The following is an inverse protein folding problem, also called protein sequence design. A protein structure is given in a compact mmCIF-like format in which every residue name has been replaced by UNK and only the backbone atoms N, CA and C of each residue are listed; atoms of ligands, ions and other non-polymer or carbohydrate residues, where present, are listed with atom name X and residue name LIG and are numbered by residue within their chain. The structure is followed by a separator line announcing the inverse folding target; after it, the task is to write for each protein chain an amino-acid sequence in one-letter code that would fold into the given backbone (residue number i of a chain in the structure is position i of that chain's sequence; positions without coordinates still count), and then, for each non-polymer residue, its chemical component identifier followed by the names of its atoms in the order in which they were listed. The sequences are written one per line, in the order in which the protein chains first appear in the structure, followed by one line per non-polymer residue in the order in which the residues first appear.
data_IF_563806909976
#
_entry.id   IF_563806909976
#
_cell.length_a   1.000
_cell.length_b   1.000
_cell.length_c   1.000
_cell.angle_alpha   90.00
_cell.angle_beta   90.00
_cell.angle_gamma   90.00
#
_symmetry.space_group_name_H-M   'P 1'
#
loop_
_entity.id
_entity.type
_entity.pdbx_description
1 polymer ?
#
# COMPACT_ATOMS: atom_id res chain seq x y z
N UNK A 1 23.82 2.35 -11.49
CA UNK A 1 22.56 2.13 -10.20
C UNK A 1 22.30 3.58 -9.29
N UNK A 2 22.89 4.52 -9.11
CA UNK A 2 22.41 5.35 -8.49
C UNK A 2 21.04 6.26 -8.90
N UNK A 3 21.10 6.56 -10.51
CA UNK A 3 20.01 7.51 -10.80
C UNK A 3 19.02 6.55 -11.34
N UNK A 4 18.73 5.05 -11.53
CA UNK A 4 17.38 4.84 -11.11
C UNK A 4 17.00 4.26 -10.15
N UNK A 5 17.98 4.28 -9.18
CA UNK A 5 17.04 3.92 -7.55
C UNK A 5 16.50 5.28 -7.15
N UNK A 6 17.16 6.92 -7.65
CA UNK A 6 17.16 7.97 -6.77
C UNK A 6 15.67 8.07 -7.80
N UNK A 7 15.35 8.10 -9.16
CA UNK A 7 14.61 8.13 -10.01
C UNK A 7 13.13 7.48 -9.92
N UNK A 8 13.25 6.06 -9.54
CA UNK A 8 11.96 5.20 -8.93
C UNK A 8 11.41 5.99 -7.65
N UNK A 9 12.65 6.32 -6.66
CA UNK A 9 12.06 6.50 -5.34
C UNK A 9 11.40 8.02 -5.59
N UNK A 10 11.47 8.70 -6.48
CA UNK A 10 11.06 10.29 -6.35
C UNK A 10 9.73 9.88 -7.43
N UNK A 11 9.55 8.99 -8.30
CA UNK A 11 8.37 8.38 -9.15
C UNK A 11 7.51 7.97 -8.24
N UNK A 12 8.21 6.77 -7.52
CA UNK A 12 7.02 6.65 -5.91
C UNK A 12 6.11 7.88 -5.29
N UNK A 13 7.38 8.40 -4.42
CA UNK A 13 7.00 9.91 -4.17
C UNK A 13 5.91 10.98 -4.71
N UNK A 14 5.91 10.44 -6.08
CA UNK A 14 4.94 11.81 -6.81
C UNK A 14 3.62 11.06 -6.93
N UNK A 15 3.96 10.01 -6.84
CA UNK A 15 2.52 9.17 -7.05
C UNK A 15 1.58 8.61 -5.84
N UNK A 16 2.18 8.11 -4.84
CA UNK A 16 1.35 8.58 -3.51
C UNK A 16 1.48 9.98 -2.61
N UNK A 17 2.15 10.72 -2.56
CA UNK A 17 2.13 12.34 -1.86
C UNK A 17 0.76 12.87 -2.23
N UNK A 18 -0.28 12.79 -3.03
CA UNK A 18 -1.44 13.47 -3.60
C UNK A 18 -2.18 12.75 -2.68
N UNK A 19 -2.67 11.27 -2.14
CA UNK A 19 -3.23 11.04 -1.16
C UNK A 19 -2.71 10.65 0.30
N UNK A 20 -1.25 10.81 0.14
CA UNK A 20 -0.88 11.18 2.03
C UNK A 20 -1.22 12.19 1.76
N UNK A 21 -0.56 13.76 1.36
CA UNK A 21 -1.10 14.70 2.00
C UNK A 21 -2.31 15.01 2.41
N UNK A 22 -3.66 14.27 1.25
CA UNK A 22 -4.74 14.15 2.41
C UNK A 22 -5.69 13.70 3.31
N UNK A 23 -4.89 12.58 3.41
CA UNK A 23 -5.40 12.00 4.48
C UNK A 23 -4.45 12.49 5.98
N UNK A 24 -3.26 13.10 5.71
CA UNK A 24 -2.80 13.65 6.67
C UNK A 24 -3.60 14.82 7.28
N UNK A 25 -4.09 15.75 6.52
CA UNK A 25 -4.85 17.03 6.37
C UNK A 25 -6.36 16.34 6.91
N UNK A 26 -6.47 14.74 7.26
CA UNK A 26 -7.57 14.51 7.86
C UNK A 26 -7.17 13.83 9.05
N UNK A 27 -6.14 13.77 9.66
CA UNK A 27 -5.45 13.78 11.09
C UNK A 27 -5.18 12.02 10.83
N UNK A 28 -4.74 11.45 10.05
CA UNK A 28 -4.97 9.87 9.97
C UNK A 28 -3.55 9.41 9.91
N UNK A 29 -2.54 9.53 9.01
CA UNK A 29 -1.05 9.74 8.85
C UNK A 29 -0.22 10.91 9.73
N UNK A 30 0.71 10.38 10.42
CA UNK A 30 1.62 11.96 10.62
C UNK A 30 3.37 11.58 9.77
N UNK A 31 4.01 12.12 9.53
CA UNK A 31 5.06 12.14 8.83
C UNK A 31 6.07 12.97 9.72
N UNK A 32 7.36 12.57 9.89
CA UNK A 32 8.50 12.82 10.75
C UNK A 32 9.48 12.25 9.59
N UNK A 33 10.65 13.46 9.80
CA UNK A 33 12.05 13.43 9.21
C UNK A 33 12.42 12.19 9.94
N UNK A 34 13.14 11.14 9.21
CA UNK A 34 14.14 10.36 9.85
C UNK A 34 15.38 10.87 10.54
N UNK A 35 15.55 10.65 11.70
CA UNK A 35 16.87 11.90 12.36
C UNK A 35 17.91 11.00 11.76
N UNK A 36 18.03 9.25 11.01
CA UNK A 36 19.34 8.21 10.66
C UNK A 36 19.50 9.02 9.41
N UNK A 37 18.79 9.68 8.61
CA UNK A 37 18.64 10.07 6.65
C UNK A 37 17.43 11.11 6.68
N UNK A 38 17.67 12.47 6.88
CA UNK A 38 17.05 13.49 6.68
C UNK A 38 16.09 13.37 5.32
N UNK A 39 17.12 12.77 4.58
CA UNK A 39 16.27 12.57 2.97
C UNK A 39 14.69 11.67 2.86
N UNK A 40 14.89 10.57 4.25
CA UNK A 40 13.36 9.98 4.10
C UNK A 40 12.24 10.43 5.36
N UNK A 41 11.44 9.86 5.30
CA UNK A 41 10.25 10.66 5.83
C UNK A 41 9.86 9.45 6.24
N UNK A 42 9.59 8.96 7.65
CA UNK A 42 8.70 8.16 8.80
C UNK A 42 7.19 8.73 8.45
N UNK A 43 6.79 7.81 7.96
CA UNK A 43 5.30 8.10 7.99
C UNK A 43 4.75 6.74 9.09
N UNK A 44 3.73 7.28 10.10
CA UNK A 44 3.11 6.58 11.26
C UNK A 44 1.46 7.15 11.38
N UNK A 45 0.73 6.09 11.74
CA UNK A 45 -0.49 6.14 11.93
C UNK A 45 -0.95 7.10 13.36
N UNK A 46 -1.42 7.93 13.53
CA UNK A 46 -2.15 8.74 14.46
C UNK A 46 -2.72 7.87 15.16
N UNK A 47 -3.49 8.47 16.39
CA UNK A 47 -4.19 7.55 17.73
C UNK A 47 -5.64 7.36 16.41
N UNK A 48 -6.39 8.45 15.50
CA UNK A 48 -7.61 8.41 14.54
C UNK A 48 -7.23 7.61 13.54
N UNK A 49 -6.05 7.83 13.17
CA UNK A 49 -5.72 7.26 11.72
C UNK A 49 -5.71 4.90 12.26
N UNK A 50 -5.30 4.44 13.53
CA UNK A 50 -5.72 3.73 14.29
C UNK A 50 -6.85 3.22 14.12
N UNK A 51 -7.68 4.12 15.31
CA UNK A 51 -8.92 3.47 15.05
C UNK A 51 -9.84 3.67 13.58
N UNK A 52 -9.53 4.37 12.62
CA UNK A 52 -10.08 4.44 11.41
C UNK A 52 -9.85 2.99 10.83
N UNK A 53 -8.95 2.44 10.97
CA UNK A 53 -7.76 1.29 10.47
C UNK A 53 -8.75 0.00 10.93
N UNK A 54 -8.67 0.19 12.37
CA UNK A 54 -10.10 -0.44 13.26
C UNK A 54 -11.75 -1.13 12.30
N UNK A 55 -11.93 0.45 12.41
CA UNK A 55 -13.55 0.38 12.23
C UNK A 55 -13.87 -0.06 10.89
N UNK A 56 -12.79 0.24 9.87
CA UNK A 56 -12.86 0.11 8.61
C UNK A 56 -12.69 -1.22 7.97
N UNK A 57 -12.39 -2.57 8.92
CA UNK A 57 -11.92 -3.82 8.96
C UNK A 57 -13.30 -4.42 9.00
N UNK A 58 -14.09 -3.76 9.55
CA UNK A 58 -15.19 -4.32 10.12
C UNK A 58 -16.10 -4.63 8.76
N UNK A 59 -15.78 -3.88 7.88
CA UNK A 59 -16.51 -4.25 6.37
C UNK A 59 -15.80 -5.83 6.12
N UNK A 60 -17.09 -6.62 5.97
CA UNK A 60 -17.27 -8.14 5.43
C UNK A 60 -17.47 -8.04 4.36
N UNK A 61 -16.45 -7.93 3.40
CA UNK A 61 -15.80 -8.24 2.22
C UNK A 61 -16.68 -10.04 1.55
N UNK A 62 -16.76 -10.79 2.75
CA UNK A 62 -17.32 -11.95 2.60
C UNK A 62 -18.93 -12.02 2.54
N UNK A 63 -19.31 -11.07 3.08
CA UNK A 63 -20.96 -10.60 3.51
C UNK A 63 -21.17 -9.94 2.30
N UNK A 64 -20.43 -9.24 1.27
CA UNK A 64 -20.55 -8.03 0.35
C UNK A 64 -20.74 -8.84 -0.87
N UNK A 65 -19.69 -9.92 -0.88
CA UNK A 65 -19.83 -10.79 -2.18
C UNK A 65 -20.76 -11.88 -2.06
N UNK A 66 -21.65 -12.20 -1.03
CA UNK A 66 -22.85 -13.35 -0.60
C UNK A 66 -21.79 -14.29 -1.05
N UNK A 67 -20.65 -14.38 -0.34
CA UNK A 67 -19.88 -15.96 -0.51
C UNK A 67 -19.98 -15.94 0.44
N UNK A 68 -19.45 -18.01 0.63
CA UNK A 68 -19.47 -18.63 2.14
C UNK A 68 -17.76 -18.13 2.20
N UNK A 69 -17.05 -18.33 3.64
CA UNK A 69 -16.00 -17.87 4.05
C UNK A 69 -14.89 -18.52 3.22
N UNK A 70 -14.87 -19.24 3.43
CA UNK A 70 -14.16 -20.76 2.66
C UNK A 70 -13.91 -20.36 1.41
N UNK A 71 -15.39 -19.84 0.35
CA UNK A 71 -14.65 -20.11 -1.22
C UNK A 71 -14.70 -18.52 -0.91
N UNK A 72 -15.07 -17.85 -0.59
CA UNK A 72 -13.70 -16.18 -0.59
C UNK A 72 -12.59 -16.49 -0.42
N UNK A 73 -11.90 -17.17 0.62
CA UNK A 73 -10.95 -17.06 0.89
C UNK A 73 -9.96 -17.99 -0.54
N UNK A 74 -10.61 -18.85 -0.71
CA UNK A 74 -10.07 -19.66 -2.17
C UNK A 74 -9.83 -18.59 -2.96
N UNK A 75 -10.75 -17.95 -3.81
CA UNK A 75 -11.21 -16.36 -4.85
C UNK A 75 -9.33 -15.56 -4.52
N UNK A 76 -9.69 -15.08 -3.38
CA UNK A 76 -8.40 -14.56 -3.01
C UNK A 76 -6.59 -14.70 -3.13
N UNK A 77 -7.03 -16.37 -2.62
CA UNK A 77 -5.74 -16.89 -2.71
C UNK A 77 -5.82 -16.73 -4.61
N UNK A 78 -6.57 -17.61 -5.08
CA UNK A 78 -6.34 -17.21 -6.42
C UNK A 78 -6.03 -16.11 -6.98
N UNK A 79 -6.43 -15.00 -6.87
CA UNK A 79 -6.15 -13.62 -7.81
C UNK A 79 -4.80 -13.05 -6.80
N UNK A 80 -4.28 -13.52 -5.48
CA UNK A 80 -3.08 -13.08 -5.46
C UNK A 80 -2.10 -13.79 -5.93
N UNK A 81 -2.65 -15.29 -6.56
CA UNK A 81 -1.29 -15.62 -7.25
C UNK A 81 -0.98 -15.63 -8.49
N UNK A 82 -2.32 -15.00 -9.13
CA UNK A 82 -2.34 -14.87 -10.43
C UNK A 82 -1.55 -13.47 -10.59
N UNK A 83 -1.79 -12.24 -9.92
CA UNK A 83 -1.26 -11.13 -9.92
C UNK A 83 0.00 -11.27 -9.25
N UNK A 84 0.92 -12.17 -8.65
CA UNK A 84 2.31 -12.51 -8.26
C UNK A 84 2.68 -12.79 -9.30
N UNK A 85 1.92 -13.83 -10.31
CA UNK A 85 2.36 -14.51 -11.76
C UNK A 85 2.46 -13.48 -12.43
N UNK A 86 1.76 -12.68 -12.76
CA UNK A 86 1.83 -11.23 -13.70
C UNK A 86 2.88 -10.24 -13.35
N UNK A 87 3.39 -10.29 -11.90
CA UNK A 87 4.06 -9.43 -11.53
C UNK A 87 6.08 -9.63 -12.13
N UNK A 88 5.94 -10.95 -12.18
CA UNK A 88 7.24 -11.59 -12.45
C UNK A 88 7.06 -11.97 -13.69
N UNK A 89 6.31 -11.85 -14.66
CA UNK A 89 6.26 -11.76 -16.04
C UNK A 89 6.37 -10.24 -16.97
N UNK A 90 6.00 -9.36 -15.89
CA UNK A 90 6.30 -7.82 -16.08
C UNK A 90 7.97 -7.84 -15.83
N UNK A 91 7.95 -8.18 -14.91
CA UNK A 91 9.82 -7.75 -14.42
C UNK A 91 10.71 -8.53 -15.09
N UNK A 92 10.61 -9.98 -15.75
CA UNK A 92 11.67 -10.72 -16.79
C UNK A 92 11.42 -10.10 -17.59
N UNK A 93 10.50 -9.27 -18.55
CA UNK A 93 10.31 -8.84 -19.52
C UNK A 93 11.20 -7.30 -19.64
N UNK A 94 11.56 -6.87 -18.28
CA UNK A 94 12.13 -5.16 -18.65
C UNK A 94 13.85 -5.89 -17.95
N UNK A 95 14.27 -7.10 -17.86
CA UNK A 95 15.61 -7.66 -17.80
C UNK A 95 15.87 -8.15 -19.10
N UNK A 96 15.13 -8.51 -20.31
CA UNK A 96 15.93 -8.83 -21.63
C UNK A 96 15.89 -7.24 -22.46
#
# INVERSE_FOLDING_TARGET
MCFAIYSTNLAFGNAYKPILTKLEAMGYPERHHDPSDERQALVSLTKSGRRMRETGLDMSLVEATGSKPDEFAKMRRAIVTLRGNLIRSTEEQMQE
#
